data_IF_894468087083
#
_entry.id   IF_894468087083
#
_cell.length_a   1.000
_cell.length_b   1.000
_cell.length_c   1.000
_cell.angle_alpha   90.00
_cell.angle_beta   90.00
_cell.angle_gamma   90.00
#
_symmetry.space_group_name_H-M   'P 1'
#
loop_
_entity.id
_entity.type
_entity.pdbx_description
1 polymer ?
#
# COMPACT_ATOMS: atom_id res chain seq x y z
N UNK A 1 -26.73 71.04 72.94
CA UNK A 1 -27.80 69.56 73.02
C UNK A 1 -28.61 69.25 72.15
N UNK A 2 -28.02 68.13 71.12
CA UNK A 2 -28.31 67.15 70.00
C UNK A 2 -27.51 66.45 69.62
N UNK A 3 -28.36 64.83 69.85
CA UNK A 3 -27.43 63.39 69.25
C UNK A 3 -26.73 63.38 67.97
N UNK A 4 -25.67 62.33 68.32
CA UNK A 4 -25.22 61.57 67.47
C UNK A 4 -26.29 60.46 66.61
N UNK A 5 -25.89 59.84 65.38
CA UNK A 5 -25.95 58.71 65.43
C UNK A 5 -25.01 57.86 64.56
N UNK A 6 -23.83 57.49 65.31
CA UNK A 6 -23.06 56.43 64.28
C UNK A 6 -23.97 55.39 63.24
N UNK A 7 -23.41 55.29 61.93
CA UNK A 7 -23.52 54.77 61.03
C UNK A 7 -22.54 53.24 60.56
N UNK A 8 -22.92 52.13 61.12
CA UNK A 8 -22.77 50.74 60.92
C UNK A 8 -22.18 50.64 59.60
N UNK A 9 -21.05 50.02 59.33
CA UNK A 9 -20.91 49.56 57.90
C UNK A 9 -21.14 47.99 58.01
N UNK A 10 -22.12 47.57 57.19
CA UNK A 10 -22.21 46.29 56.70
C UNK A 10 -21.42 45.75 55.02
N UNK A 11 -20.19 44.83 55.88
CA UNK A 11 -19.79 43.87 54.78
C UNK A 11 -20.49 43.37 54.09
N UNK A 12 -20.90 43.59 52.92
CA UNK A 12 -21.71 41.99 52.25
C UNK A 12 -20.66 41.55 51.24
N UNK A 13 -20.43 40.40 51.89
CA UNK A 13 -19.71 38.92 51.16
C UNK A 13 -20.30 38.45 50.06
N UNK A 14 -19.42 38.31 48.83
CA UNK A 14 -20.25 37.58 47.69
C UNK A 14 -21.05 36.18 47.88
N UNK A 15 -21.96 35.71 47.81
CA UNK A 15 -22.54 34.63 47.60
C UNK A 15 -21.58 33.56 46.48
N UNK A 16 -20.79 32.38 47.19
CA UNK A 16 -20.18 31.66 45.71
C UNK A 16 -21.57 30.82 45.26
N UNK A 17 -22.18 31.02 43.64
CA UNK A 17 -23.05 30.10 43.08
C UNK A 17 -22.07 28.90 42.99
N UNK A 18 -22.78 28.07 43.38
CA UNK A 18 -22.60 26.57 43.23
C UNK A 18 -23.30 25.98 42.17
N UNK A 19 -23.12 25.60 40.92
CA UNK A 19 -23.59 25.16 39.96
C UNK A 19 -24.07 23.94 39.83
N UNK A 20 -25.34 23.88 39.48
CA UNK A 20 -26.04 22.63 39.77
C UNK A 20 -26.16 21.56 39.37
N UNK A 21 -25.72 20.44 40.12
CA UNK A 21 -25.60 18.76 39.53
C UNK A 21 -25.68 18.48 38.26
N UNK A 22 -27.00 18.85 38.12
CA UNK A 22 -27.08 18.70 36.75
C UNK A 22 -26.40 19.38 35.04
N UNK A 23 -26.24 20.45 35.72
CA UNK A 23 -25.63 21.59 34.48
C UNK A 23 -23.80 20.29 34.44
N UNK A 24 -22.88 19.96 35.55
CA UNK A 24 -22.36 18.92 35.10
C UNK A 24 -22.35 18.16 34.76
N UNK A 25 -23.29 17.53 35.11
CA UNK A 25 -23.94 15.94 34.33
C UNK A 25 -23.91 16.07 32.93
N UNK A 26 -24.80 17.44 32.22
CA UNK A 26 -25.50 17.71 30.53
C UNK A 26 -23.98 18.13 30.24
N UNK A 27 -22.69 18.79 30.77
CA UNK A 27 -21.49 18.92 30.42
C UNK A 27 -20.72 17.65 30.17
N UNK A 28 -20.72 17.11 30.93
CA UNK A 28 -19.78 15.44 31.01
C UNK A 28 -20.62 15.06 29.83
N UNK A 29 -21.82 14.53 29.52
CA UNK A 29 -22.32 14.18 28.29
C UNK A 29 -21.96 14.49 27.52
N UNK A 30 -22.16 15.99 27.20
CA UNK A 30 -21.34 16.41 25.85
C UNK A 30 -20.53 16.26 25.63
N UNK A 31 -19.05 16.33 26.71
CA UNK A 31 -17.44 16.14 26.47
C UNK A 31 -17.73 15.07 25.97
N UNK A 32 -18.62 13.94 26.32
CA UNK A 32 -18.46 11.94 26.09
C UNK A 32 -18.98 12.15 24.62
N UNK A 33 -19.87 12.48 24.08
CA UNK A 33 -20.23 12.81 23.04
C UNK A 33 -19.58 13.34 21.88
N UNK A 34 -18.81 14.33 22.34
CA UNK A 34 -18.13 14.65 21.44
C UNK A 34 -16.53 14.25 21.69
N UNK A 35 -15.85 13.41 22.50
CA UNK A 35 -15.09 12.49 22.06
C UNK A 35 -15.54 11.20 21.70
N UNK A 36 -16.27 10.64 21.07
CA UNK A 36 -16.95 9.55 20.20
C UNK A 36 -16.95 9.66 18.72
N UNK A 37 -16.89 11.61 18.43
CA UNK A 37 -16.24 11.59 17.14
C UNK A 37 -15.31 12.32 16.73
N UNK A 38 -14.16 11.15 17.15
CA UNK A 38 -13.07 11.38 17.19
C UNK A 38 -12.70 11.26 15.61
N UNK A 39 -12.52 12.10 14.93
CA UNK A 39 -11.71 11.97 14.07
C UNK A 39 -10.46 11.03 13.09
N UNK A 40 -11.08 10.23 12.21
CA UNK A 40 -10.01 9.04 11.82
C UNK A 40 -9.14 9.98 11.10
N UNK A 41 -7.96 10.18 10.83
CA UNK A 41 -6.95 10.24 9.57
C UNK A 41 -6.30 9.19 8.80
N UNK A 42 -6.76 8.97 7.66
CA UNK A 42 -6.33 7.76 6.76
C UNK A 42 -5.38 8.54 5.86
N UNK A 43 -4.26 8.30 5.55
CA UNK A 43 -2.97 8.38 5.11
C UNK A 43 -3.12 7.41 3.55
N UNK A 44 -3.06 7.63 2.65
CA UNK A 44 -2.80 6.32 1.69
C UNK A 44 -1.74 7.06 0.41
N UNK A 45 -0.72 6.54 0.28
CA UNK A 45 0.18 6.74 -1.14
C UNK A 45 -0.72 5.69 -2.53
N UNK A 46 -0.22 6.16 -3.50
CA UNK A 46 -0.95 5.39 -4.55
C UNK A 46 0.81 5.28 -5.69
N UNK A 47 0.99 4.63 -5.53
CA UNK A 47 2.16 4.43 -6.46
C UNK A 47 2.17 3.29 -7.89
N UNK A 48 2.45 4.46 -8.94
CA UNK A 48 2.11 3.94 -10.20
C UNK A 48 3.66 3.49 -11.14
N UNK A 49 3.56 3.36 -11.79
CA UNK A 49 5.13 3.03 -12.83
C UNK A 49 4.63 2.52 -14.54
N UNK A 50 5.43 3.04 -15.06
CA UNK A 50 5.48 2.77 -16.65
C UNK A 50 6.51 2.07 -17.31
N UNK A 51 6.64 1.07 -17.87
CA UNK A 51 4.97 0.11 -17.63
C UNK A 51 4.85 -0.60 -16.40
N UNK A 52 3.56 -1.06 -16.13
CA UNK A 52 2.97 -1.54 -15.18
C UNK A 52 3.72 -2.75 -14.51
N UNK A 53 3.47 -2.70 -13.63
CA UNK A 53 4.08 -4.54 -12.53
C UNK A 53 5.39 -4.45 -12.47
N UNK A 54 6.18 -3.52 -11.68
CA UNK A 54 7.26 -3.30 -11.34
C UNK A 54 7.28 -3.81 -9.86
N UNK A 55 8.15 -4.32 -9.44
CA UNK A 55 7.77 -4.73 -7.80
C UNK A 55 8.02 -3.74 -7.09
N UNK A 56 7.47 -3.25 -6.46
CA UNK A 56 7.63 -2.03 -5.55
C UNK A 56 8.23 -2.75 -4.09
N UNK A 57 9.26 -2.06 -3.30
CA UNK A 57 9.49 -2.33 -2.08
C UNK A 57 10.18 -0.62 -1.71
N UNK A 58 9.67 -0.64 -0.53
CA UNK A 58 9.22 0.13 0.34
C UNK A 58 10.07 0.52 1.62
N UNK A 59 11.16 1.29 2.16
CA UNK A 59 12.06 1.02 3.10
C UNK A 59 12.51 -0.62 3.16
N UNK A 60 12.81 -1.34 2.84
CA UNK A 60 13.79 -2.57 2.37
C UNK A 60 12.61 -3.57 2.86
N UNK A 61 11.30 -3.50 2.62
CA UNK A 61 10.07 -4.32 2.63
C UNK A 61 9.50 -4.38 1.24
N UNK A 62 9.14 -5.43 0.93
CA UNK A 62 8.30 -5.87 -0.70
C UNK A 62 6.79 -5.60 0.00
N UNK A 63 6.01 -4.68 -0.87
CA UNK A 63 5.04 -4.10 -0.68
C UNK A 63 4.25 -5.57 -1.90
N UNK A 64 4.18 -5.42 -2.84
CA UNK A 64 3.95 -5.42 -4.48
C UNK A 64 3.95 -5.23 -5.77
N UNK A 65 3.67 -5.34 -6.52
CA UNK A 65 3.56 -4.81 -8.01
C UNK A 65 3.18 -3.74 -7.89
N UNK A 66 3.24 -2.34 -9.07
CA UNK A 66 2.29 -1.12 -9.43
C UNK A 66 1.59 -1.63 -9.96
N UNK A 67 -0.05 -1.34 -10.42
CA UNK A 67 -0.33 -0.14 -9.59
C UNK A 67 -0.60 -0.79 -8.11
N UNK A 68 -0.34 0.12 -7.22
CA UNK A 68 -0.63 -0.20 -5.61
C UNK A 68 -0.95 0.51 -4.53
N UNK A 69 -1.45 0.43 -3.51
CA UNK A 69 -1.96 1.67 -2.74
C UNK A 69 -2.02 1.37 -1.10
N UNK A 70 -0.73 2.03 -0.74
CA UNK A 70 0.01 1.94 0.60
C UNK A 70 -0.86 2.79 1.82
N UNK A 71 -1.60 2.36 2.83
CA UNK A 71 -1.78 3.49 3.76
C UNK A 71 -0.66 2.97 5.05
N UNK A 72 -0.12 4.82 5.11
CA UNK A 72 1.01 4.89 6.17
C UNK A 72 0.25 6.11 7.32
N UNK A 73 1.78 5.75 8.37
CA UNK A 73 1.04 6.37 9.50
C UNK A 73 1.71 7.33 9.53
N UNK A 74 2.73 7.55 9.46
CA UNK A 74 3.97 8.65 9.59
C UNK A 74 4.30 9.40 8.68
N UNK A 75 4.74 11.05 8.69
CA UNK A 75 4.81 11.62 6.99
C UNK A 75 6.54 11.71 7.50
N UNK A 76 7.27 11.24 6.20
CA UNK A 76 8.70 11.60 6.11
C UNK A 76 9.03 11.22 5.05
N UNK A 77 10.63 11.37 4.84
CA UNK A 77 11.11 10.30 3.71
C UNK A 77 10.86 8.61 3.85
N UNK A 78 10.77 8.14 2.57
CA UNK A 78 10.95 6.99 2.41
C UNK A 78 11.70 6.53 1.43
N UNK A 79 12.74 5.37 1.44
CA UNK A 79 13.50 4.80 0.37
C UNK A 79 12.59 3.77 -0.88
N UNK A 80 11.89 4.48 -1.22
CA UNK A 80 10.96 3.70 -2.26
C UNK A 80 12.05 2.80 -3.49
N UNK A 81 11.92 1.79 -3.84
CA UNK A 81 12.85 1.26 -5.26
C UNK A 81 11.78 0.14 -6.01
N UNK A 82 11.51 0.54 -7.50
CA UNK A 82 10.80 -0.28 -7.95
C UNK A 82 11.84 -1.31 -8.90
N UNK A 83 11.58 -2.32 -9.38
CA UNK A 83 12.40 -3.56 -9.83
C UNK A 83 11.66 -4.32 -11.05
N UNK A 84 11.92 -3.99 -12.12
CA UNK A 84 11.15 -4.55 -13.28
C UNK A 84 12.38 -5.53 -14.36
N UNK A 85 11.69 -6.52 -14.63
CA UNK A 85 12.93 -7.39 -15.52
C UNK A 85 12.73 -6.07 -16.88
N UNK A 86 14.51 -6.47 -17.44
CA UNK A 86 14.81 -5.27 -18.57
C UNK A 86 14.90 -4.11 -18.68
N UNK A 87 14.22 -3.40 -17.14
CA UNK A 87 14.22 -2.63 -16.90
C UNK A 87 15.72 -1.86 -15.18
N UNK A 88 15.68 -0.63 -15.55
CA UNK A 88 16.86 -0.18 -14.57
C UNK A 88 16.26 -0.33 -13.35
N UNK A 89 16.75 -0.64 -12.42
CA UNK A 89 15.87 -0.37 -10.34
C UNK A 89 15.98 1.33 -10.42
N UNK A 90 14.72 2.12 -10.38
CA UNK A 90 14.70 3.07 -9.55
C UNK A 90 14.23 3.45 -8.83
N UNK A 91 15.36 4.18 -7.73
CA UNK A 91 15.18 4.40 -6.73
C UNK A 91 15.25 5.88 -6.15
N UNK A 92 13.77 6.05 -5.88
CA UNK A 92 13.70 7.13 -5.40
C UNK A 92 13.05 7.16 -3.83
N UNK A 93 12.95 9.30 -3.56
CA UNK A 93 12.74 9.40 -2.21
C UNK A 93 11.33 9.95 -2.36
N UNK A 94 10.52 9.38 -2.08
CA UNK A 94 8.70 9.82 -1.29
C UNK A 94 8.88 10.82 -0.63
N UNK A 95 8.99 12.39 -1.03
CA UNK A 95 8.70 12.59 0.74
C UNK A 95 7.22 13.15 0.65
N UNK A 96 6.55 12.51 1.47
CA UNK A 96 5.05 13.02 2.11
C UNK A 96 5.37 14.50 2.85
N UNK A 97 4.75 15.45 2.12
CA UNK A 97 5.10 16.74 2.92
C UNK A 97 4.18 16.91 3.99
N UNK A 98 5.04 16.54 5.34
CA UNK A 98 3.89 17.11 6.32
C UNK A 98 3.08 18.42 6.36
N UNK A 99 1.76 18.16 6.47
CA UNK A 99 1.22 19.36 6.20
C UNK A 99 0.96 20.93 7.45
N UNK A 100 1.06 21.98 6.96
CA UNK A 100 1.02 22.94 8.15
C UNK A 100 0.42 22.55 9.51
N UNK A 101 -0.41 21.97 9.23
CA UNK A 101 -1.59 21.47 10.31
C UNK A 101 -0.86 20.30 11.34
N UNK A 102 0.53 19.65 10.88
CA UNK A 102 0.95 18.89 11.82
C UNK A 102 2.02 19.86 13.06
N UNK A 103 1.85 20.64 12.95
CA UNK A 103 2.28 21.49 14.15
C UNK A 103 1.62 21.61 15.57
N UNK A 104 2.92 21.49 16.31
CA UNK A 104 2.44 21.26 17.45
C UNK A 104 1.69 22.17 18.41
N UNK A 105 0.27 21.91 18.37
CA UNK A 105 -0.76 23.20 19.14
C UNK A 105 -2.65 22.62 17.93
N UNK A 106 -1.80 22.28 16.74
CA UNK A 106 -3.04 22.22 15.74
C UNK A 106 -3.65 20.77 16.06
N UNK A 107 -2.88 19.39 16.38
CA UNK A 107 -3.38 18.49 16.95
C UNK A 107 -4.33 18.15 17.61
N UNK A 108 -4.92 19.18 18.47
CA UNK A 108 -5.99 19.01 19.59
C UNK A 108 -7.23 19.82 18.89
N UNK A 109 -6.83 20.74 18.02
CA UNK A 109 -8.20 21.35 17.30
C UNK A 109 -8.31 19.94 15.96
N UNK A 110 -7.89 19.38 15.44
CA UNK A 110 -7.93 18.71 14.13
C UNK A 110 -9.01 17.18 15.25
N UNK A 111 -8.71 17.07 16.10
CA UNK A 111 -9.26 15.54 17.14
C UNK A 111 -10.73 16.37 17.33
N UNK A 112 -11.43 17.82 17.35
CA UNK A 112 -12.14 18.78 17.70
C UNK A 112 -12.97 18.77 16.50
N UNK A 113 -12.71 18.92 15.09
CA UNK A 113 -13.00 19.11 14.05
C UNK A 113 -13.63 17.63 13.75
N UNK A 114 -15.21 17.13 13.09
CA UNK A 114 -15.02 16.11 12.88
C UNK A 114 -15.45 16.01 10.87
N UNK A 115 -13.82 15.80 10.58
CA UNK A 115 -14.07 15.84 9.36
C UNK A 115 -13.10 14.18 8.93
N UNK A 116 -13.59 13.51 7.95
CA UNK A 116 -12.89 12.76 7.52
C UNK A 116 -11.81 13.36 6.91
N UNK A 117 -10.72 13.04 7.33
CA UNK A 117 -9.46 13.50 6.33
C UNK A 117 -8.89 12.56 5.93
N UNK A 118 -9.29 12.39 4.55
CA UNK A 118 -8.55 11.24 3.57
C UNK A 118 -7.07 12.16 2.75
N UNK A 119 -5.81 11.99 2.80
CA UNK A 119 -4.83 12.34 2.25
C UNK A 119 -4.49 11.00 1.41
N UNK A 120 -4.62 11.47 -0.40
CA UNK A 120 -4.09 10.26 -1.25
C UNK A 120 -2.77 11.18 -2.04
N UNK A 121 -1.54 10.71 -1.92
CA UNK A 121 -0.15 10.84 -2.57
C UNK A 121 -0.98 9.88 -3.73
N UNK A 122 0.17 11.11 -4.99
CA UNK A 122 0.59 9.80 -5.93
C UNK A 122 1.55 9.78 -6.53
N UNK A 123 2.41 8.86 -6.56
CA UNK A 123 4.03 8.76 -6.87
C UNK A 123 3.86 8.09 -8.19
N UNK A 124 4.37 8.76 -9.57
CA UNK A 124 4.38 7.81 -10.45
C UNK A 124 5.95 7.53 -11.17
N UNK A 125 6.34 6.46 -10.97
CA UNK A 125 7.64 6.29 -11.58
C UNK A 125 8.05 5.69 -13.19
N UNK A 126 8.45 6.76 -13.69
CA UNK A 126 9.15 6.14 -15.07
C UNK A 126 10.62 5.24 -15.42
N UNK A 127 10.14 3.66 -15.80
CA UNK A 127 11.30 3.06 -15.82
C UNK A 127 12.15 3.22 -17.00
N UNK A 128 13.41 3.34 -17.38
CA UNK A 128 14.75 3.37 -18.31
C UNK A 128 15.01 1.50 -18.53
N UNK A 129 14.75 1.30 -19.46
CA UNK A 129 14.94 0.02 -20.69
C UNK A 129 16.58 -0.30 -19.60
N UNK A 130 16.93 -1.33 -19.45
CA UNK A 130 18.48 -1.86 -19.16
C UNK A 130 19.00 -2.38 -20.66
N UNK A 131 19.39 -1.44 -21.31
CA UNK A 131 19.86 -1.67 -22.48
C UNK A 131 21.37 -3.16 -22.74
N UNK A 132 21.60 -2.85 -21.34
CA UNK A 132 23.08 -3.65 -21.16
C UNK A 132 22.57 -5.15 -20.50
N UNK A 133 21.55 -5.33 -19.88
CA UNK A 133 21.10 -6.58 -19.24
C UNK A 133 20.70 -7.50 -20.56
N UNK A 134 20.11 -6.31 -21.46
CA UNK A 134 19.16 -7.37 -22.60
C UNK A 134 20.21 -7.80 -23.53
N UNK A 135 21.50 -6.57 -24.16
CA UNK A 135 22.59 -7.06 -25.03
C UNK A 135 22.92 -8.48 -24.32
N UNK A 136 23.56 -8.43 -23.15
CA UNK A 136 23.96 -10.02 -22.41
C UNK A 136 22.79 -10.97 -22.36
N UNK A 137 21.77 -10.79 -22.59
CA UNK A 137 21.00 -12.02 -22.64
C UNK A 137 21.15 -12.52 -24.22
N UNK A 138 20.91 -11.81 -24.88
CA UNK A 138 21.08 -11.48 -26.72
C UNK A 138 22.10 -12.56 -27.16
N UNK A 139 23.60 -12.14 -26.33
CA UNK A 139 24.51 -12.63 -26.38
C UNK A 139 24.96 -14.29 -25.92
N UNK A 140 24.07 -14.44 -25.21
CA UNK A 140 24.23 -15.79 -24.28
C UNK A 140 23.44 -16.94 -24.95
N UNK A 141 21.91 -16.20 -25.72
CA UNK A 141 21.38 -16.55 -26.26
C UNK A 141 21.99 -17.18 -27.84
N UNK A 142 22.33 -16.52 -28.50
CA UNK A 142 23.37 -16.66 -30.23
C UNK A 142 24.66 -17.83 -29.32
N UNK A 143 24.80 -18.22 -28.17
CA UNK A 143 25.95 -18.87 -28.18
C UNK A 143 26.05 -20.14 -27.50
N UNK A 144 24.23 -19.89 -27.13
CA UNK A 144 23.59 -21.07 -26.98
C UNK A 144 23.27 -22.27 -28.60
N UNK A 145 22.69 -21.08 -29.04
CA UNK A 145 22.01 -21.51 -30.57
C UNK A 145 22.92 -21.96 -31.40
N UNK A 146 24.53 -21.23 -31.31
CA UNK A 146 25.99 -21.92 -31.87
C UNK A 146 26.20 -23.12 -31.30
N UNK A 147 25.89 -23.40 -30.47
CA UNK A 147 26.61 -24.60 -29.75
C UNK A 147 25.65 -25.90 -30.23
N UNK A 148 23.86 -25.50 -30.13
CA UNK A 148 23.15 -26.43 -30.72
C UNK A 148 23.32 -27.22 -32.22
N UNK A 149 23.67 -25.42 -32.69
CA UNK A 149 23.93 -26.21 -34.21
C UNK A 149 25.35 -26.78 -35.11
N UNK A 150 26.09 -26.57 -33.75
CA UNK A 150 27.44 -27.35 -33.89
C UNK A 150 27.20 -29.12 -33.49
N UNK A 151 26.08 -29.41 -32.91
CA UNK A 151 25.51 -30.09 -32.20
C UNK A 151 25.53 -31.13 -33.30
N UNK A 152 26.48 -32.56 -33.66
CA UNK A 152 25.97 -33.27 -35.02
C UNK A 152 24.83 -34.18 -34.56
N UNK A 153 23.60 -33.88 -35.53
CA UNK A 153 22.34 -34.42 -35.13
C UNK A 153 22.77 -36.32 -35.26
N UNK A 154 23.47 -36.92 -35.42
CA UNK A 154 23.50 -38.42 -34.75
C UNK A 154 24.53 -38.23 -34.33
N UNK A 155 25.28 -38.51 -33.04
CA UNK A 155 26.27 -38.95 -32.28
C UNK A 155 26.92 -40.13 -33.19
N UNK A 156 28.62 -39.92 -33.52
CA UNK A 156 29.09 -40.52 -34.39
C UNK A 156 29.53 -42.16 -34.45
N UNK A 157 28.43 -42.83 -33.36
CA UNK A 157 28.69 -44.18 -32.76
C UNK A 157 27.30 -44.46 -32.18
N UNK A 158 26.13 -43.57 -32.38
CA UNK A 158 24.85 -44.07 -32.30
C UNK A 158 24.49 -45.35 -32.94
N UNK A 159 24.40 -46.42 -32.02
CA UNK A 159 23.75 -47.68 -32.64
C UNK A 159 22.39 -47.40 -34.04
N UNK A 160 22.19 -48.01 -35.31
CA UNK A 160 20.93 -47.90 -35.97
C UNK A 160 20.05 -47.79 -35.34
N UNK A 161 19.05 -46.34 -35.14
CA UNK A 161 17.41 -46.59 -34.79
C UNK A 161 16.92 -47.56 -34.91
N UNK A 162 16.85 -48.55 -33.47
CA UNK A 162 15.86 -49.49 -33.80
C UNK A 162 14.52 -49.21 -34.49
N UNK A 163 13.91 -50.09 -35.82
CA UNK A 163 12.76 -49.32 -36.17
C UNK A 163 11.33 -48.89 -35.85
N UNK A 164 10.83 -47.49 -35.38
CA UNK A 164 9.84 -47.13 -35.02
C UNK A 164 8.70 -48.11 -35.25
N UNK A 165 8.34 -48.50 -34.13
CA UNK A 165 7.64 -49.69 -34.11
C UNK A 165 6.10 -48.41 -34.50
N UNK A 166 5.33 -48.21 -35.55
CA UNK A 166 4.03 -47.46 -36.00
C UNK A 166 3.51 -47.51 -34.63
N UNK A 167 2.55 -46.68 -34.08
CA UNK A 167 1.65 -47.06 -32.88
C UNK A 167 0.34 -47.55 -33.62
N UNK A 168 -0.09 -48.98 -33.85
CA UNK A 168 -0.77 -49.57 -34.21
C UNK A 168 -2.49 -48.90 -33.60
N UNK A 169 -3.03 -48.36 -34.62
CA UNK A 169 -4.45 -47.68 -34.25
C UNK A 169 -5.94 -48.66 -33.77
N UNK A 170 -5.53 -48.14 -32.96
CA UNK A 170 -7.17 -49.18 -31.75
C UNK A 170 -8.52 -48.64 -32.47
N UNK A 171 -8.46 -50.01 -33.62
CA UNK A 171 -10.07 -50.05 -34.35
C UNK A 171 -11.13 -50.14 -32.93
N UNK A 172 -12.04 -49.28 -33.04
CA UNK A 172 -13.23 -49.34 -31.77
C UNK A 172 -13.88 -50.51 -32.45
N UNK A 173 -14.16 -50.96 -31.13
CA UNK A 173 -14.86 -52.21 -31.60
C UNK A 173 -16.40 -51.39 -31.51
N UNK A 174 -17.42 -51.79 -32.74
CA UNK A 174 -18.88 -51.32 -32.47
C UNK A 174 -19.54 -52.64 -31.67
N UNK A 175 -20.78 -52.39 -30.85
CA UNK A 175 -21.40 -53.10 -30.77
C UNK A 175 -22.17 -54.25 -30.91
N UNK A 176 -22.36 -55.07 -31.68
CA UNK A 176 -22.36 -55.97 -32.51
C UNK A 176 -24.16 -56.28 -31.51
N UNK A 177 -25.19 -56.33 -31.46
CA UNK A 177 -27.00 -56.84 -31.21
C UNK A 177 -26.23 -58.47 -31.17
N UNK A 178 -26.77 -58.69 -29.76
CA UNK A 178 -26.89 -60.52 -29.34
C UNK A 178 -28.10 -60.97 -29.66
N UNK A 179 -28.75 -61.57 -30.84
CA UNK A 179 -29.67 -62.42 -30.59
C UNK A 179 -29.70 -63.49 -30.14
N UNK A 180 -30.49 -64.20 -29.23
CA UNK A 180 -30.91 -64.93 -28.74
C UNK A 180 -30.85 -66.36 -29.58
N UNK A 181 -31.47 -67.57 -28.61
CA UNK A 181 -31.65 -68.66 -28.95
C UNK A 181 -32.61 -68.78 -27.61
#
# INVERSE_FOLDING_TARGET
MRLMPTAHSGTIAPRGALAPRSALACAAIALAALALTAGCVRREIEVTSTPPGALLTLNGREIGRTPTRIEFTFDGMYDVRLKLAGYESVAGSGDSDMPVWDFMGADLVAEIVPTDIHRLEHWHFELVPDDDADASLRHRAEAAQRFVEAMPVVAPDAPPPAPTATPEAKKKKKPASQSNP
#
